data_IF_265427940259
#
_entry.id   IF_265427940259
#
_cell.length_a   1.000
_cell.length_b   1.000
_cell.length_c   1.000
_cell.angle_alpha   90.00
_cell.angle_beta   90.00
_cell.angle_gamma   90.00
#
_symmetry.space_group_name_H-M   'P 1'
#
loop_
_entity.id
_entity.type
_entity.pdbx_description
1 polymer ?
#
# COMPACT_ATOMS: atom_id res chain seq x y z
N UNK A 1 -17.52 -14.56 -0.26
CA UNK A 1 -15.89 -14.09 -0.57
C UNK A 1 -16.13 -12.58 -0.05
N UNK A 2 -15.06 -12.10 0.46
CA UNK A 2 -15.66 -10.59 1.17
C UNK A 2 -15.16 -9.76 -0.19
N UNK A 3 -15.42 -8.44 -0.16
CA UNK A 3 -15.20 -7.43 -1.38
C UNK A 3 -14.21 -6.81 -0.43
N UNK A 4 -12.88 -6.02 -1.17
CA UNK A 4 -12.14 -4.74 -1.19
C UNK A 4 -12.87 -3.77 -0.07
N UNK A 5 -13.74 -3.12 -0.49
CA UNK A 5 -14.51 -2.26 0.54
C UNK A 5 -15.55 -2.99 1.96
N UNK A 6 -15.50 -4.47 1.47
CA UNK A 6 -16.01 -4.78 3.02
C UNK A 6 -15.00 -4.79 3.93
N UNK A 7 -14.01 -5.67 3.61
CA UNK A 7 -12.20 -6.09 3.93
C UNK A 7 -11.89 -4.00 4.99
N UNK A 8 -11.78 -3.32 3.83
CA UNK A 8 -11.86 -1.42 4.57
C UNK A 8 -12.77 -1.20 5.74
N UNK A 9 -13.99 -1.47 5.64
CA UNK A 9 -15.07 -1.33 6.55
C UNK A 9 -14.53 -1.92 8.12
N UNK A 10 -14.49 -3.52 7.37
CA UNK A 10 -14.22 -4.43 8.46
C UNK A 10 -13.09 -4.13 9.40
N UNK A 11 -12.01 -3.79 8.79
CA UNK A 11 -10.82 -3.02 9.38
C UNK A 11 -10.98 -1.59 10.17
N UNK A 12 -11.95 -1.14 9.92
CA UNK A 12 -11.75 0.56 10.34
C UNK A 12 -12.43 0.88 11.20
N UNK A 13 -13.85 -0.32 11.44
CA UNK A 13 -14.71 -0.58 12.11
C UNK A 13 -14.25 -1.34 13.29
N UNK A 14 -13.59 -2.50 13.16
CA UNK A 14 -12.97 -3.23 13.89
C UNK A 14 -11.99 -1.98 15.12
N UNK A 15 -11.39 -1.15 14.64
CA UNK A 15 -10.55 -0.38 15.60
C UNK A 15 -11.27 0.78 16.21
N UNK A 16 -12.62 1.02 15.16
CA UNK A 16 -13.10 1.88 16.11
C UNK A 16 -13.86 1.18 17.51
N UNK A 17 -14.12 -0.50 17.14
CA UNK A 17 -14.76 -0.70 18.51
C UNK A 17 -13.69 -1.47 19.44
N UNK A 18 -12.50 -0.81 19.63
CA UNK A 18 -11.25 -0.98 20.25
C UNK A 18 -10.90 0.53 20.73
N UNK A 19 -11.99 1.42 20.29
CA UNK A 19 -11.89 2.95 20.99
C UNK A 19 -10.84 3.61 20.07
N UNK A 20 -11.04 3.13 18.90
CA UNK A 20 -9.90 3.84 18.53
C UNK A 20 -10.76 4.99 17.21
N UNK A 21 -9.75 6.32 17.17
CA UNK A 21 -10.70 7.26 16.61
C UNK A 21 -10.49 7.30 15.09
N UNK A 22 -11.51 7.07 13.93
CA UNK A 22 -11.35 7.05 12.57
C UNK A 22 -11.18 8.65 12.04
N UNK A 23 -10.07 8.54 11.25
CA UNK A 23 -9.31 9.57 11.03
C UNK A 23 -9.53 9.76 9.19
N UNK A 24 -9.98 10.25 8.80
CA UNK A 24 -10.08 10.46 7.24
C UNK A 24 -8.19 10.31 6.32
N UNK A 25 -8.18 10.04 5.32
CA UNK A 25 -7.00 9.68 4.75
C UNK A 25 -7.33 11.07 4.36
N UNK A 26 -5.04 11.38 4.83
CA UNK A 26 -4.29 12.77 4.40
C UNK A 26 -4.81 12.51 2.58
N UNK A 27 -4.44 13.70 2.42
CA UNK A 27 -3.99 14.16 0.80
C UNK A 27 -2.48 13.06 0.43
N UNK A 28 -2.62 12.70 -0.84
CA UNK A 28 -1.23 12.46 -1.75
C UNK A 28 0.12 13.08 -1.80
N UNK A 29 -0.48 14.46 -1.31
CA UNK A 29 0.17 15.91 -1.90
C UNK A 29 0.28 16.01 0.24
N UNK A 30 1.82 15.92 0.86
CA UNK A 30 1.58 16.53 1.85
C UNK A 30 1.94 18.05 1.98
N UNK A 31 0.78 18.87 3.15
CA UNK A 31 0.98 20.00 2.82
C UNK A 31 2.06 20.53 3.76
N UNK A 32 2.80 20.17 4.80
CA UNK A 32 3.62 20.60 5.65
C UNK A 32 4.53 20.33 5.91
N UNK A 33 4.95 19.13 4.98
CA UNK A 33 6.51 18.42 5.17
C UNK A 33 7.21 18.05 3.43
N UNK A 34 8.30 19.60 3.63
CA UNK A 34 9.28 19.70 2.72
C UNK A 34 10.21 18.17 2.21
N UNK A 35 10.01 17.27 3.09
CA UNK A 35 11.16 16.69 3.13
C UNK A 35 9.97 14.93 1.90
N UNK A 36 9.28 14.97 1.92
CA UNK A 36 8.26 13.86 1.33
C UNK A 36 7.55 14.31 -0.07
N UNK A 37 8.45 13.74 -0.73
CA UNK A 37 7.12 14.10 -2.34
C UNK A 37 5.83 13.45 -2.24
N UNK A 38 5.89 12.17 -1.98
CA UNK A 38 4.20 11.95 -1.41
C UNK A 38 4.14 11.15 -0.61
N UNK A 39 2.62 10.92 0.03
CA UNK A 39 2.39 10.28 1.35
C UNK A 39 2.36 8.90 1.27
N UNK A 40 3.68 8.53 2.05
CA UNK A 40 3.73 6.70 1.54
C UNK A 40 3.62 5.78 2.14
N UNK A 41 3.19 6.29 3.70
CA UNK A 41 2.32 5.41 5.14
C UNK A 41 1.28 5.96 5.19
N UNK A 42 0.08 5.50 6.18
CA UNK A 42 -0.61 5.72 7.23
C UNK A 42 -0.20 6.93 8.04
N UNK A 43 1.19 7.00 8.78
CA UNK A 43 1.82 7.56 10.25
C UNK A 43 1.97 8.89 9.33
N UNK A 44 2.15 9.67 7.98
CA UNK A 44 2.95 10.53 7.58
C UNK A 44 2.22 11.99 8.49
N UNK A 45 0.67 11.80 8.35
CA UNK A 45 -0.30 12.53 8.61
C UNK A 45 -0.15 12.87 10.41
N UNK A 46 0.39 11.89 11.21
CA UNK A 46 0.35 12.09 12.57
C UNK A 46 1.79 11.57 12.71
N UNK A 47 2.74 12.03 11.92
CA UNK A 47 4.57 12.83 11.99
C UNK A 47 4.55 13.14 13.15
N UNK A 48 4.10 14.43 13.14
CA UNK A 48 3.80 15.72 14.19
C UNK A 48 3.34 14.68 16.19
N UNK A 49 2.66 14.22 15.83
CA UNK A 49 2.09 13.09 17.26
C UNK A 49 2.78 12.71 17.65
N UNK A 50 3.52 11.67 16.92
CA UNK A 50 4.80 11.28 17.12
C UNK A 50 5.45 11.72 17.91
N UNK A 51 6.21 12.81 17.44
CA UNK A 51 6.99 13.48 17.67
C UNK A 51 6.82 14.05 19.04
N UNK A 52 5.24 14.63 19.46
CA UNK A 52 5.11 15.09 20.41
C UNK A 52 4.84 17.07 20.22
N UNK A 53 5.02 17.04 19.05
CA UNK A 53 4.86 18.70 18.71
C UNK A 53 3.24 18.29 18.97
N UNK A 54 3.14 17.59 18.20
CA UNK A 54 1.39 18.11 18.18
C UNK A 54 0.57 17.15 19.32
N UNK A 55 -0.50 17.42 19.95
CA UNK A 55 -1.96 16.81 20.64
C UNK A 55 -2.72 17.01 19.69
N UNK A 56 -3.70 15.90 20.01
CA UNK A 56 -5.01 15.49 19.42
C UNK A 56 -5.65 14.99 20.28
N UNK A 57 -7.09 15.42 20.29
CA UNK A 57 -7.97 15.30 21.23
C UNK A 57 -8.02 13.77 21.67
N UNK A 58 -7.86 12.65 21.07
CA UNK A 58 -7.51 11.33 21.10
C UNK A 58 -6.25 11.16 20.87
N UNK A 59 -6.25 9.70 21.82
CA UNK A 59 -4.83 8.98 21.70
C UNK A 59 -4.40 7.60 21.11
N UNK A 60 -5.33 7.36 20.44
CA UNK A 60 -5.68 6.35 19.00
C UNK A 60 -6.41 6.77 17.91
N UNK A 61 -5.84 6.11 17.19
CA UNK A 61 -6.71 6.52 15.80
C UNK A 61 -6.54 5.28 14.77
N UNK A 62 -7.02 5.06 13.83
CA UNK A 62 -7.37 4.32 12.56
C UNK A 62 -7.59 5.01 11.58
N UNK A 63 -6.95 4.44 10.19
CA UNK A 63 -7.05 4.90 8.85
C UNK A 63 -7.26 4.06 7.91
N UNK A 64 -7.56 4.39 6.82
CA UNK A 64 -7.28 3.53 5.20
C UNK A 64 -6.53 5.08 4.40
N UNK A 65 -5.34 4.66 4.12
CA UNK A 65 -4.68 5.75 3.96
C UNK A 65 -4.43 6.02 2.10
N UNK A 66 -4.68 6.54 1.70
CA UNK A 66 -4.14 6.67 0.11
C UNK A 66 -2.27 7.00 0.15
N UNK A 67 -1.91 5.95 -0.36
CA UNK A 67 -0.45 6.04 -0.15
C UNK A 67 -0.01 5.92 -1.48
N UNK A 68 1.61 6.51 -1.65
CA UNK A 68 2.12 6.46 -3.32
C UNK A 68 3.34 6.18 -2.87
N UNK A 69 4.41 5.31 -3.66
CA UNK A 69 5.54 4.59 -3.86
C UNK A 69 6.25 4.62 -5.09
N UNK A 70 6.79 5.94 -5.24
CA UNK A 70 7.32 6.15 -6.87
C UNK A 70 8.70 7.16 -6.51
N UNK A 71 9.50 7.18 -5.78
CA UNK A 71 10.18 8.22 -5.37
C UNK A 71 10.71 8.24 -3.95
N UNK A 72 12.29 8.32 -3.66
CA UNK A 72 12.95 8.03 -2.61
C UNK A 72 13.12 6.86 -2.31
N UNK A 73 13.27 6.51 -1.05
CA UNK A 73 13.51 5.28 -0.60
C UNK A 73 12.57 4.25 -0.62
N UNK A 74 10.97 4.28 -0.95
CA UNK A 74 10.39 3.50 -1.33
C UNK A 74 9.51 3.82 -2.67
N UNK A 75 10.15 3.63 -3.86
CA UNK A 75 10.17 3.46 -5.07
C UNK A 75 9.40 2.18 -5.92
N UNK A 76 8.43 1.83 -5.92
CA UNK A 76 7.84 0.47 -6.79
C UNK A 76 8.06 0.48 -8.41
N UNK A 77 8.05 1.73 -8.73
CA UNK A 77 7.47 2.23 -9.95
C UNK A 77 8.05 1.16 -11.08
N UNK A 78 9.21 0.48 -10.85
CA UNK A 78 9.56 -0.45 -11.95
C UNK A 78 9.21 -1.66 -11.36
N UNK A 79 8.81 -2.03 -10.69
CA UNK A 79 8.53 -3.53 -10.26
C UNK A 79 6.77 -3.63 -10.45
N UNK A 80 5.94 -2.16 -10.43
CA UNK A 80 4.54 -2.46 -11.23
C UNK A 80 4.31 -3.37 -12.58
N UNK A 81 2.87 -4.13 -12.14
CA UNK A 81 2.90 -4.75 -13.35
C UNK A 81 3.51 -6.47 -13.13
N UNK A 82 5.22 -6.47 -13.14
CA UNK A 82 6.03 -7.83 -12.94
C UNK A 82 5.68 -8.58 -12.13
N UNK A 83 5.33 -7.78 -10.67
CA UNK A 83 5.14 -8.45 -9.72
C UNK A 83 3.69 -8.49 -9.18
N UNK A 84 3.36 -9.25 -8.57
CA UNK A 84 1.82 -9.98 -8.34
C UNK A 84 1.37 -8.94 -7.10
N UNK A 85 2.01 -8.09 -6.40
CA UNK A 85 2.00 -7.15 -5.21
C UNK A 85 2.22 -5.93 -5.00
N UNK A 86 3.20 -5.43 -6.22
CA UNK A 86 3.69 -4.15 -5.53
C UNK A 86 2.78 -2.82 -6.72
N UNK A 87 2.59 -1.92 -6.44
CA UNK A 87 1.81 -0.59 -6.91
C UNK A 87 2.43 0.01 -6.80
N UNK A 88 1.96 1.41 -7.60
CA UNK A 88 2.41 2.90 -7.20
C UNK A 88 1.84 3.25 -6.16
N UNK A 89 0.04 3.37 -6.90
CA UNK A 89 -0.57 3.70 -5.77
C UNK A 89 -1.34 2.33 -5.05
N UNK A 90 -1.85 2.95 -3.49
CA UNK A 90 -2.08 1.07 -2.69
C UNK A 90 -2.50 1.83 -1.55
N UNK A 91 -3.50 1.28 -1.00
CA UNK A 91 -4.51 1.62 0.39
C UNK A 91 -3.42 1.09 1.82
N UNK A 92 -3.34 1.83 2.77
CA UNK A 92 -2.52 1.32 3.72
C UNK A 92 -3.75 1.70 4.74
N UNK A 93 -4.15 0.43 5.43
CA UNK A 93 -5.23 -0.03 6.53
C UNK A 93 -4.05 0.29 7.65
N UNK A 94 -4.24 1.19 8.22
CA UNK A 94 -3.54 1.54 9.71
C UNK A 94 -4.49 1.51 11.11
N UNK A 95 -3.66 0.82 12.28
CA UNK A 95 -3.95 1.33 13.62
C UNK A 95 -2.84 2.55 14.27
N UNK A 96 -3.25 3.28 14.86
CA UNK A 96 -2.23 4.34 15.58
C UNK A 96 -2.27 4.67 17.26
N UNK A 97 -1.60 4.12 18.27
CA UNK A 97 -1.11 4.73 19.47
C UNK A 97 -0.55 5.40 19.82
N UNK A 98 -0.64 6.77 20.38
CA UNK A 98 -0.30 8.14 20.41
C UNK A 98 0.09 7.64 21.86
N UNK A 99 1.43 7.06 22.46
CA UNK A 99 1.55 7.05 23.78
C UNK A 99 0.58 6.16 24.92
N UNK A 100 -0.32 5.34 24.28
CA UNK A 100 -1.64 4.28 24.93
C UNK A 100 -1.52 3.30 24.66
N UNK A 101 -1.36 2.20 24.35
CA UNK A 101 -1.10 1.02 24.63
C UNK A 101 0.09 0.76 23.52
N UNK A 102 0.82 -0.18 23.68
CA UNK A 102 1.97 -0.59 23.06
C UNK A 102 2.01 -2.19 22.51
N UNK A 103 3.10 -2.54 22.46
CA UNK A 103 3.76 -4.32 21.61
C UNK A 103 2.16 -4.96 21.77
N UNK A 104 2.13 -5.47 23.34
CA UNK A 104 1.06 -6.54 23.52
C UNK A 104 -0.47 -6.01 23.15
N UNK A 105 -1.18 -5.38 23.26
CA UNK A 105 -1.93 -4.98 22.51
C UNK A 105 -2.06 -4.66 21.08
N UNK A 106 -1.26 -4.41 20.31
CA UNK A 106 -0.89 -4.00 18.68
C UNK A 106 -0.98 -5.56 18.36
N UNK A 107 -0.10 -6.74 19.13
CA UNK A 107 -0.19 -7.89 18.53
C UNK A 107 -1.41 -8.60 18.29
N UNK A 108 -2.12 -8.37 19.80
CA UNK A 108 -3.40 -9.04 20.20
C UNK A 108 -4.10 -8.41 19.23
N UNK A 109 -4.56 -7.21 18.90
CA UNK A 109 -5.66 -6.81 17.59
C UNK A 109 -5.55 -7.18 16.57
N UNK A 110 -3.87 -6.89 15.56
CA UNK A 110 -3.40 -7.83 14.89
C UNK A 110 -3.95 -9.26 14.53
N UNK A 111 -3.89 -9.93 15.52
CA UNK A 111 -4.21 -11.34 15.61
C UNK A 111 -5.70 -11.60 15.21
N UNK A 112 -6.09 -10.99 16.44
CA UNK A 112 -8.09 -11.05 16.12
C UNK A 112 -8.50 -10.36 15.21
N UNK A 113 -7.72 -9.61 14.33
CA UNK A 113 -8.52 -9.22 13.27
C UNK A 113 -8.37 -10.47 12.20
N UNK A 114 -7.03 -10.83 12.14
CA UNK A 114 -6.66 -11.42 11.21
C UNK A 114 -7.21 -12.81 11.47
N UNK A 115 -7.39 -13.45 12.25
CA UNK A 115 -8.15 -15.09 13.02
C UNK A 115 -9.41 -15.19 12.97
N UNK A 116 -10.09 -14.01 13.55
CA UNK A 116 -11.32 -14.13 14.12
C UNK A 116 -12.43 -12.93 13.14
N UNK A 117 -11.63 -11.67 12.84
CA UNK A 117 -12.45 -10.88 11.67
C UNK A 117 -12.62 -11.33 10.60
N UNK A 118 -11.15 -11.39 9.71
CA UNK A 118 -10.95 -12.18 8.57
C UNK A 118 -10.92 -13.53 8.20
N UNK A 119 -10.93 -14.22 9.82
CA UNK A 119 -10.68 -15.69 9.63
C UNK A 119 -9.77 -16.06 8.75
N UNK A 120 -8.80 -15.78 9.27
CA UNK A 120 -7.65 -16.50 7.86
C UNK A 120 -7.21 -17.95 9.02
N UNK A 121 -6.99 -19.08 8.24
CA UNK A 121 -6.47 -19.73 8.79
C UNK A 121 -5.14 -19.80 9.80
N UNK A 122 -5.16 -19.84 11.20
CA UNK A 122 -3.94 -19.70 11.94
C UNK A 122 -2.33 -20.20 11.49
N UNK A 123 -2.84 -21.32 10.77
CA UNK A 123 -2.08 -22.18 10.58
C UNK A 123 -0.77 -21.77 8.93
N UNK A 124 -1.37 -20.84 8.32
CA UNK A 124 -1.15 -20.22 7.13
C UNK A 124 -0.39 -18.51 7.60
N UNK A 125 -0.75 -18.18 8.85
CA UNK A 125 0.32 -17.13 9.33
C UNK A 125 1.38 -17.29 9.91
N UNK A 126 2.09 -16.35 9.35
CA UNK A 126 3.60 -16.45 9.75
C UNK A 126 4.43 -15.40 10.16
N UNK A 127 5.10 -15.30 11.26
CA UNK A 127 5.67 -13.80 11.70
C UNK A 127 7.18 -13.70 11.68
N UNK A 128 7.30 -12.73 11.68
CA UNK A 128 9.37 -12.12 11.54
C UNK A 128 8.65 -10.45 12.90
N UNK A 129 10.32 -10.62 14.06
CA UNK A 129 10.07 -9.80 14.39
C UNK A 129 12.16 -9.20 14.60
N UNK A 130 11.96 -8.21 15.17
CA UNK A 130 13.42 -7.74 14.84
C UNK A 130 14.20 -8.66 15.85
N UNK A 131 15.59 -9.11 14.94
CA UNK A 131 16.43 -9.87 15.95
C UNK A 131 16.81 -9.64 17.38
N UNK A 132 16.89 -8.66 18.19
CA UNK A 132 16.99 -8.53 19.42
C UNK A 132 15.20 -7.88 20.03
N UNK A 133 14.35 -8.40 19.20
CA UNK A 133 12.77 -7.92 20.10
C UNK A 133 12.30 -9.50 20.73
N UNK A 134 13.21 -9.52 21.94
CA UNK A 134 12.32 -10.03 22.70
C UNK A 134 11.00 -10.63 23.27
N UNK A 135 10.75 -9.32 23.29
CA UNK A 135 9.58 -8.79 23.93
C UNK A 135 8.44 -9.25 22.51
N UNK A 136 8.07 -8.96 21.56
CA UNK A 136 7.55 -9.44 20.10
C UNK A 136 7.39 -10.54 20.23
N UNK A 137 9.41 -11.27 20.30
CA UNK A 137 8.68 -12.88 19.93
C UNK A 137 7.95 -13.62 20.77
N UNK A 138 8.38 -13.29 22.45
CA UNK A 138 7.58 -14.12 23.57
C UNK A 138 5.74 -13.58 23.04
N UNK A 139 5.40 -12.42 23.31
CA UNK A 139 4.01 -12.45 23.16
C UNK A 139 3.83 -12.82 22.03
N UNK A 140 4.15 -13.07 20.51
CA UNK A 140 3.37 -14.19 19.56
C UNK A 140 3.50 -15.43 20.07
N UNK A 141 4.56 -15.82 20.74
CA UNK A 141 4.67 -17.33 21.03
C UNK A 141 4.10 -17.73 22.49
N UNK A 142 4.09 -16.66 23.52
CA UNK A 142 3.37 -17.36 24.91
C UNK A 142 1.85 -16.71 24.65
N UNK A 143 1.69 -15.77 24.29
CA UNK A 143 0.32 -14.97 24.26
C UNK A 143 -0.63 -15.74 23.27
N UNK A 144 0.21 -15.37 21.95
CA UNK A 144 -0.85 -16.01 20.55
C UNK A 144 -1.04 -17.33 20.46
N UNK A 145 0.37 -17.88 21.07
CA UNK A 145 0.20 -19.47 20.95
C UNK A 145 0.86 -20.19 19.31
N UNK A 146 1.70 -18.95 18.97
CA UNK A 146 2.25 -19.35 17.43
C UNK A 146 3.37 -20.50 17.59
N UNK A 147 3.60 -21.73 17.13
CA UNK A 147 4.84 -22.28 17.00
C UNK A 147 6.24 -21.31 16.68
N UNK A 148 7.41 -21.47 17.70
CA UNK A 148 8.20 -21.10 17.30
C UNK A 148 8.53 -21.47 16.02
N UNK A 149 8.40 -22.33 15.64
CA UNK A 149 9.16 -22.60 13.64
C UNK A 149 8.71 -21.46 12.78
N UNK A 150 7.31 -20.71 13.33
CA UNK A 150 6.78 -20.11 11.98
C UNK A 150 7.11 -18.26 12.73
N UNK A 151 8.26 -18.28 13.65
CA UNK A 151 7.98 -17.07 14.09
C UNK A 151 10.24 -16.76 13.92
N UNK A 152 9.92 -15.84 12.95
CA UNK A 152 11.47 -15.54 12.33
C UNK A 152 11.99 -14.28 12.47
N UNK A 153 13.45 -14.17 13.33
CA UNK A 153 13.96 -13.00 13.60
C UNK A 153 14.87 -12.49 12.19
N UNK A 154 14.63 -11.14 12.31
CA UNK A 154 15.62 -10.68 11.09
C UNK A 154 15.84 -9.67 11.26
N UNK A 155 16.81 -9.22 10.49
CA UNK A 155 17.69 -7.95 10.92
C UNK A 155 17.17 -6.54 10.57
N UNK A 156 17.63 -5.60 10.24
CA UNK A 156 17.59 -4.01 10.19
C UNK A 156 16.99 -3.68 9.14
N UNK A 157 16.97 -4.91 8.13
CA UNK A 157 16.41 -4.62 6.24
C UNK A 157 15.17 -4.84 6.58
N UNK A 158 14.68 -5.33 7.48
CA UNK A 158 13.18 -6.25 7.11
C UNK A 158 12.71 -5.98 8.29
N UNK A 159 13.12 -6.16 9.48
CA UNK A 159 12.39 -5.43 10.91
C UNK A 159 12.83 -4.34 11.57
N UNK A 160 13.43 -2.98 10.81
CA UNK A 160 13.70 -2.30 11.44
C UNK A 160 12.98 -0.81 10.33
N UNK A 161 11.89 -0.81 10.99
CA UNK A 161 11.01 0.59 9.68
C UNK A 161 11.62 2.22 10.01
N UNK A 162 11.97 2.67 9.39
CA UNK A 162 12.11 4.35 9.35
C UNK A 162 11.09 5.15 8.24
N UNK A 163 10.42 6.30 8.45
CA UNK A 163 9.89 6.76 7.48
C UNK A 163 10.50 7.24 6.47
N UNK A 164 11.58 7.63 6.47
CA UNK A 164 12.73 8.29 5.36
C UNK A 164 13.92 8.31 5.93
N UNK A 165 14.64 9.22 5.18
CA UNK A 165 16.40 9.67 5.90
C UNK A 165 16.27 9.91 7.48
N UNK A 166 15.55 10.54 8.04
CA UNK A 166 15.11 11.02 8.88
C UNK A 166 12.96 11.13 9.37
N UNK A 167 12.89 10.97 10.94
CA UNK A 167 11.95 11.03 11.52
C UNK A 167 11.54 9.76 12.35
N UNK A 168 10.42 9.66 12.74
CA UNK A 168 9.92 8.51 13.20
C UNK A 168 10.53 7.36 13.11
N UNK A 169 11.05 6.09 13.96
CA UNK A 169 11.70 4.95 13.46
C UNK A 169 11.40 4.20 14.37
N UNK A 170 11.56 2.81 14.32
CA UNK A 170 11.43 1.96 15.41
C UNK A 170 11.81 0.07 14.99
N UNK A 171 11.84 -0.42 16.06
CA UNK A 171 11.80 -2.27 15.42
C UNK A 171 9.91 -2.27 15.44
N UNK A 172 10.24 -3.53 14.25
CA UNK A 172 8.90 -3.45 14.11
C UNK A 172 8.77 -5.41 13.99
N UNK A 173 7.33 -5.81 14.10
CA UNK A 173 7.13 -6.93 14.02
C UNK A 173 6.24 -7.33 12.46
N UNK A 174 6.39 -8.46 11.48
CA UNK A 174 5.04 -8.49 10.04
C UNK A 174 4.38 -9.68 10.55
N UNK A 175 3.31 -9.63 9.59
CA UNK A 175 2.53 -10.65 9.44
C UNK A 175 2.77 -11.49 7.88
N UNK A 176 2.93 -12.49 7.85
CA UNK A 176 3.12 -13.09 6.67
C UNK A 176 1.76 -14.09 6.20
N UNK A 177 1.55 -14.37 5.03
CA UNK A 177 0.25 -15.10 4.69
C UNK A 177 1.08 -16.01 3.51
N UNK A 178 0.87 -17.40 3.95
CA UNK A 178 1.25 -18.72 3.10
C UNK A 178 0.61 -18.84 2.44
N UNK A 179 0.58 -18.23 1.05
CA UNK A 179 -0.40 -18.77 -0.47
C UNK A 179 -0.33 -20.07 -0.74
N UNK A 180 0.95 -21.17 0.02
CA UNK A 180 0.62 -22.47 -0.30
C UNK A 180 1.60 -22.96 -1.50
N UNK A 181 1.50 -22.94 -2.58
CA UNK A 181 2.18 -23.57 -3.34
C UNK A 181 3.14 -22.48 -4.03
N UNK A 182 4.74 -22.45 -4.16
CA UNK A 182 5.83 -21.57 -4.56
C UNK A 182 5.12 -21.23 -6.01
N UNK A 183 4.75 -19.64 -6.64
CA UNK A 183 4.93 -19.68 -7.77
C UNK A 183 5.81 -19.77 -9.30
N UNK A 184 7.50 -20.22 -8.03
CA UNK A 184 8.27 -20.43 -9.06
C UNK A 184 8.57 -22.09 -9.33
N UNK A 185 7.15 -22.69 -8.27
CA UNK A 185 7.37 -24.17 -8.85
C UNK A 185 8.47 -25.19 -7.89
N UNK A 186 9.48 -24.37 -7.07
CA UNK A 186 10.09 -25.18 -6.35
C UNK A 186 9.24 -25.20 -4.88
N UNK A 187 9.52 -26.71 -4.38
CA UNK A 187 8.99 -26.99 -3.33
C UNK A 187 10.03 -26.59 -1.15
N UNK A 188 10.76 -26.32 -2.25
CA UNK A 188 11.84 -25.83 -0.58
C UNK A 188 11.45 -24.61 -0.46
N UNK A 189 10.77 -24.41 0.29
CA UNK A 189 10.70 -22.46 0.01
C UNK A 189 10.17 -22.38 1.92
N UNK A 190 10.79 -21.50 2.02
CA UNK A 190 10.54 -20.68 3.70
C UNK A 190 10.07 -19.32 3.34
N UNK A 191 9.72 -18.47 4.79
CA UNK A 191 9.19 -16.99 4.56
C UNK A 191 10.31 -16.44 4.04
N UNK A 192 11.92 -16.62 3.85
CA UNK A 192 12.64 -15.90 3.42
C UNK A 192 13.03 -15.95 1.44
N UNK A 193 12.17 -16.90 0.99
CA UNK A 193 12.25 -17.13 -0.52
C UNK A 193 11.52 -15.87 -0.80
N UNK A 194 12.34 -15.01 -1.99
CA UNK A 194 11.52 -14.45 -2.82
C UNK A 194 10.55 -14.80 -3.59
N UNK A 195 10.60 -15.75 -3.80
CA UNK A 195 9.37 -16.62 -4.89
C UNK A 195 7.54 -15.94 -5.08
N UNK A 196 7.31 -14.84 -3.71
CA UNK A 196 6.40 -14.58 -3.75
C UNK A 196 5.43 -15.73 -3.39
N UNK A 197 5.58 -17.48 -2.53
CA UNK A 197 4.90 -17.59 -1.74
C UNK A 197 4.14 -16.87 -0.41
N UNK A 198 5.13 -16.55 0.18
CA UNK A 198 4.88 -16.07 1.49
C UNK A 198 4.87 -14.43 1.11
N UNK A 199 3.75 -14.13 1.97
CA UNK A 199 3.20 -12.45 1.60
C UNK A 199 3.31 -11.49 2.42
N UNK A 200 3.60 -10.50 2.79
CA UNK A 200 3.82 -9.41 4.11
C UNK A 200 2.63 -8.99 4.05
N UNK A 201 1.39 -8.84 4.37
CA UNK A 201 0.05 -8.37 4.89
C UNK A 201 0.16 -7.06 6.01
N UNK A 202 1.01 -7.59 6.81
CA UNK A 202 0.47 -6.45 7.57
C UNK A 202 1.98 -6.37 8.50
N UNK A 203 2.66 -4.93 8.71
CA UNK A 203 3.57 -4.52 9.73
C UNK A 203 3.08 -3.73 10.70
N UNK A 204 3.59 -4.08 11.90
CA UNK A 204 3.56 -3.32 13.46
C UNK A 204 4.88 -2.77 13.69
N UNK A 205 4.42 -1.70 13.41
CA UNK A 205 5.98 -0.52 14.04
C UNK A 205 5.80 -0.63 15.68
N UNK A 206 6.74 -0.55 16.28
CA UNK A 206 7.01 -0.13 17.29
C UNK A 206 8.14 1.07 17.61
N UNK A 207 7.48 2.45 17.34
CA UNK A 207 7.80 3.35 17.61
C UNK A 207 8.83 3.94 18.44
N UNK A 208 10.27 3.80 18.16
CA UNK A 208 10.66 4.19 19.86
C UNK A 208 11.91 5.49 19.25
N UNK A 209 12.02 5.99 18.42
CA UNK A 209 13.18 6.91 18.05
C UNK A 209 12.55 7.75 16.85
N UNK A 210 13.10 8.75 17.13
CA UNK A 210 13.45 9.72 16.22
C UNK A 210 14.88 9.68 15.62
N UNK A 211 15.09 9.60 14.35
CA UNK A 211 16.48 9.95 13.23
C UNK A 211 16.89 10.59 12.62
N UNK A 212 17.72 11.49 13.14
CA UNK A 212 18.14 13.40 12.48
C UNK A 212 19.03 12.93 10.98
N UNK A 213 19.45 13.40 10.84
CA UNK A 213 19.88 13.77 9.14
C UNK A 213 21.73 13.43 9.40
N UNK A 214 22.19 13.05 10.61
CA UNK A 214 23.44 12.34 11.07
C UNK A 214 23.49 10.59 11.10
N UNK A 215 21.88 10.38 11.04
CA UNK A 215 21.94 8.94 11.39
C UNK A 215 21.77 8.59 12.75
N UNK A 216 21.75 9.33 14.36
CA UNK A 216 21.18 9.64 15.32
C UNK A 216 20.25 9.37 15.88
N UNK A 217 20.28 8.13 16.36
CA UNK A 217 18.64 8.10 16.75
C UNK A 217 18.33 8.23 18.43
N UNK A 218 17.13 9.04 18.79
CA UNK A 218 16.87 9.77 20.11
C UNK A 218 15.32 9.47 19.70
N UNK A 219 15.20 9.04 21.84
CA UNK A 219 14.01 7.93 22.07
C UNK A 219 12.94 9.26 21.84
N UNK A 220 11.88 8.87 21.01
CA UNK A 220 10.81 9.67 21.44
C UNK A 220 9.98 9.62 22.42
N UNK A 221 9.14 11.16 23.04
CA UNK A 221 8.92 11.16 24.11
C UNK A 221 7.94 10.38 24.96
N UNK A 222 6.94 9.48 23.95
CA UNK A 222 6.38 8.53 24.41
C UNK A 222 6.27 7.34 23.16
N UNK A 223 6.77 5.83 23.82
CA UNK A 223 6.49 4.82 23.27
C UNK A 223 5.24 4.72 22.30
N UNK A 224 4.76 4.43 20.71
CA UNK A 224 4.11 5.03 20.01
C UNK A 224 3.75 3.48 19.39
N UNK A 225 2.40 3.27 18.62
CA UNK A 225 2.28 1.97 17.75
C UNK A 225 1.88 3.10 16.43
N UNK A 226 2.69 2.55 15.49
CA UNK A 226 2.04 2.37 14.34
C UNK A 226 1.85 1.43 12.97
N UNK A 227 1.05 1.12 11.82
CA UNK A 227 0.54 -0.03 11.86
C UNK A 227 0.42 0.29 10.49
N UNK A 228 0.56 -0.97 9.40
CA UNK A 228 0.28 -0.94 7.87
C UNK A 228 0.64 -1.83 7.29
N UNK A 229 -1.36 -2.45 6.65
CA UNK A 229 -1.18 -3.96 6.12
C UNK A 229 -2.14 -3.18 4.62
N UNK A 230 -1.31 -3.31 3.67
CA UNK A 230 -1.20 -3.34 2.65
C UNK A 230 -3.11 -4.17 1.87
N UNK A 231 -4.32 -3.07 1.55
CA UNK A 231 -5.63 -3.51 1.21
C UNK A 231 -5.81 -4.41 0.65
N UNK A 232 -5.27 -4.21 -0.82
CA UNK A 232 -4.83 -5.10 -2.17
C UNK A 232 -3.98 -6.32 -1.48
N UNK A 233 -3.34 -6.28 -1.08
CA UNK A 233 -2.73 -7.54 -0.34
C UNK A 233 -3.53 -8.56 0.76
N UNK A 234 -4.26 -7.72 1.55
CA UNK A 234 -5.17 -8.68 2.45
C UNK A 234 -6.54 -8.95 1.83
N UNK A 235 -6.75 -8.43 0.78
CA UNK A 235 -7.87 -8.69 -0.20
C UNK A 235 -7.72 -9.91 -1.37
N UNK A 236 -6.13 -10.07 -1.41
CA UNK A 236 -5.80 -11.03 -2.36
C UNK A 236 -5.91 -12.38 -1.45
N UNK A 237 -5.49 -12.30 -0.10
CA UNK A 237 -5.82 -13.08 0.84
C UNK A 237 -7.25 -13.30 0.89
N UNK A 238 -7.84 -12.66 1.19
CA UNK A 238 -9.59 -12.78 2.19
C UNK A 238 -10.53 -13.20 0.37
N UNK A 239 -9.76 -13.70 -0.94
CA UNK A 239 -10.19 -13.76 -2.08
C UNK A 239 -9.35 -14.89 -2.59
N UNK A 240 -8.33 -15.63 -1.78
CA UNK A 240 -7.97 -17.11 -2.35
C UNK A 240 -7.51 -16.83 -3.70
N UNK A 241 -6.81 -15.50 -4.10
CA UNK A 241 -6.28 -15.12 -5.24
C UNK A 241 -4.87 -15.39 -4.87
N UNK A 242 -3.84 -15.37 -6.31
CA UNK A 242 -2.85 -15.07 -5.63
C UNK A 242 -1.99 -13.98 -5.91
N UNK A 243 -2.75 -12.87 -7.06
CA UNK A 243 -2.39 -11.42 -7.26
C UNK A 243 -3.43 -10.67 -6.95
N UNK A 244 -2.64 -9.72 -6.40
CA UNK A 244 -3.56 -7.89 -6.04
C UNK A 244 -4.20 -7.96 -7.18
N UNK A 245 -3.43 -8.18 -8.60
CA UNK A 245 -4.52 -7.56 -9.80
C UNK A 245 -5.27 -8.38 -10.29
N UNK A 246 -5.70 -9.93 -9.09
CA UNK A 246 -6.39 -10.70 -9.79
C UNK A 246 -7.87 -10.28 -8.44
N UNK A 247 -7.76 -9.57 -8.05
CA UNK A 247 -8.83 -9.12 -6.74
C UNK A 247 -9.95 -7.98 -7.28
N UNK A 248 -11.24 -8.26 -6.59
CA UNK A 248 -12.07 -6.87 -7.17
C UNK A 248 -11.84 -5.42 -7.39
N UNK A 249 -10.61 -4.79 -6.98
CA UNK A 249 -9.98 -3.61 -7.19
C UNK A 249 -9.65 -3.53 -8.38
N UNK A 250 -8.82 -4.52 -9.40
CA UNK A 250 -8.35 -4.52 -9.97
C UNK A 250 -8.48 -5.12 -11.43
N UNK A 251 -9.52 -6.18 -11.21
CA UNK A 251 -9.91 -7.27 -12.25
C UNK A 251 -11.06 -5.86 -12.89
N UNK A 252 -12.10 -5.26 -12.90
CA UNK A 252 -12.65 -4.66 -13.38
C UNK A 252 -12.25 -3.19 -14.02
N UNK A 253 -10.88 -2.54 -13.89
CA UNK A 253 -9.88 -1.84 -14.98
C UNK A 253 -8.78 -2.77 -15.34
N UNK A 254 -8.89 -3.69 -15.30
CA UNK A 254 -8.08 -4.93 -16.33
C UNK A 254 -9.04 -5.34 -16.82
N UNK A 255 -10.02 -5.42 -17.08
CA UNK A 255 -11.01 -5.83 -18.06
C UNK A 255 -11.30 -4.97 -19.40
N UNK A 256 -11.74 -3.65 -18.38
CA UNK A 256 -11.57 -2.80 -19.19
C UNK A 256 -10.75 -2.09 -20.30
N UNK A 257 -8.97 -1.94 -19.33
CA UNK A 257 -8.00 -1.68 -20.44
C UNK A 257 -7.98 -3.17 -21.58
N UNK A 258 -8.42 -4.24 -21.23
CA UNK A 258 -8.16 -5.30 -22.41
C UNK A 258 -9.34 -5.20 -23.24
N UNK A 259 -10.73 -4.60 -22.57
CA UNK A 259 -11.64 -4.52 -24.01
C UNK A 259 -11.30 -3.47 -24.70
N UNK A 260 -10.97 -2.33 -23.83
CA UNK A 260 -10.00 -0.80 -25.08
C UNK A 260 -9.01 -1.25 -25.70
N UNK A 261 -8.21 -2.06 -25.53
CA UNK A 261 -7.10 -3.00 -26.49
C UNK A 261 -7.01 -3.84 -27.28
N UNK A 262 -8.14 -4.37 -27.39
CA UNK A 262 -8.43 -5.56 -27.66
C UNK A 262 -7.57 -6.97 -27.50
N UNK A 263 -7.52 -6.79 -26.21
CA UNK A 263 -5.70 -8.09 -25.96
C UNK A 263 -6.64 -8.30 -24.86
N UNK A 264 -6.77 -10.11 -24.65
CA UNK A 264 -7.27 -10.71 -23.52
C UNK A 264 -6.11 -10.76 -22.47
N UNK A 265 -6.32 -10.98 -21.00
CA UNK A 265 -6.01 -10.93 -20.30
C UNK A 265 -6.06 -12.58 -19.29
N UNK A 266 -4.40 -12.90 -19.43
CA UNK A 266 -3.90 -13.95 -18.64
C UNK A 266 -3.27 -15.22 -20.00
N UNK A 267 -3.36 -14.83 -20.88
CA UNK A 267 -2.70 -15.32 -21.82
C UNK A 267 -1.59 -15.21 -22.57
N UNK A 268 -0.75 -14.06 -22.21
CA UNK A 268 0.58 -13.51 -22.51
C UNK A 268 0.54 -12.62 -21.37
N UNK A 269 2.07 -13.10 -20.95
CA UNK A 269 2.43 -12.38 -19.54
C UNK A 269 3.05 -10.68 -19.87
N UNK A 270 3.35 -10.61 -21.05
CA UNK A 270 3.78 -9.78 -21.45
C UNK A 270 3.26 -8.65 -22.01
N UNK A 271 1.72 -8.93 -21.77
CA UNK A 271 0.79 -8.28 -22.61
C UNK A 271 -0.11 -7.94 -21.12
N UNK A 272 0.16 -8.82 -20.44
CA UNK A 272 -0.47 -8.81 -18.81
C UNK A 272 -0.43 -7.63 -17.86
N UNK A 273 1.08 -7.82 -18.18
CA UNK A 273 2.08 -6.95 -17.52
C UNK A 273 1.93 -5.42 -18.37
N UNK A 274 1.64 -5.39 -18.98
CA UNK A 274 0.80 -3.85 -19.55
C UNK A 274 -0.58 -3.44 -19.50
N UNK A 275 -1.35 -4.75 -19.41
CA UNK A 275 -2.61 -4.17 -18.66
C UNK A 275 -2.45 -4.05 -17.13
N UNK A 276 -1.84 -4.91 -16.43
CA UNK A 276 -1.75 -4.44 -14.62
C UNK A 276 -0.85 -2.97 -14.57
N UNK A 277 0.13 -2.44 -15.60
CA UNK A 277 0.65 -0.99 -15.65
C UNK A 277 -0.67 0.00 -15.82
N UNK A 278 -1.74 -0.19 -16.81
CA UNK A 278 -2.04 0.71 -17.44
C UNK A 278 -3.64 0.77 -16.04
N UNK A 279 -4.12 -0.50 -15.50
CA UNK A 279 -4.94 -0.30 -14.05
C UNK A 279 -4.01 0.53 -12.90
N UNK A 280 -3.22 -0.17 -12.82
CA UNK A 280 -2.70 0.59 -11.30
C UNK A 280 -2.31 2.20 -11.88
N UNK A 281 -1.39 2.22 -13.07
CA UNK A 281 -1.11 3.90 -13.04
C UNK A 281 -2.40 4.24 -13.69
N UNK A 282 -3.80 4.15 -13.49
CA UNK A 282 -4.93 4.94 -14.07
C UNK A 282 -5.28 5.56 -12.42
N UNK A 283 -5.36 4.26 -11.05
CA UNK A 283 -5.37 4.83 -9.87
C UNK A 283 -4.63 5.73 -9.52
N UNK A 284 -3.49 5.68 -10.12
CA UNK A 284 -2.57 6.54 -9.25
C UNK A 284 -2.81 8.03 -10.18
N UNK A 285 -3.01 7.92 -11.18
CA UNK A 285 -3.44 9.38 -11.93
C UNK A 285 -4.38 10.21 -11.72
N UNK A 286 -5.87 9.08 -11.02
CA UNK A 286 -6.62 9.75 -10.65
C UNK A 286 -6.81 10.41 -9.35
N UNK A 287 -6.03 9.53 -8.30
CA UNK A 287 -5.89 10.26 -7.14
C UNK A 287 -4.79 11.34 -7.25
N UNK A 288 -3.49 11.46 -8.06
CA UNK A 288 -3.05 12.44 -8.16
C UNK A 288 -3.34 13.83 -8.29
N UNK A 289 -4.68 13.40 -9.58
CA UNK A 289 -5.08 14.76 -9.96
C UNK A 289 -5.58 15.52 -8.94
N UNK A 290 -6.71 14.32 -8.75
CA UNK A 290 -7.89 14.93 -7.81
C UNK A 290 -7.08 15.74 -6.25
N UNK A 291 -6.14 15.35 -5.77
CA UNK A 291 -5.16 15.74 -4.98
C UNK A 291 -4.38 16.90 -5.42
N UNK A 292 -4.63 17.57 -6.28
CA UNK A 292 -3.95 18.54 -7.03
C UNK A 292 -3.00 18.62 -7.78
N UNK A 293 -2.24 17.47 -8.64
CA UNK A 293 -1.40 17.36 -9.18
C UNK A 293 -1.26 17.86 -10.37
N UNK A 294 -0.17 18.47 -11.27
CA UNK A 294 -0.61 18.60 -12.76
C UNK A 294 0.23 18.33 -13.22
N UNK A 295 0.56 17.40 -14.86
CA UNK A 295 1.28 17.10 -15.23
C UNK A 295 2.52 17.96 -15.56
N UNK A 296 3.95 18.23 -15.21
CA UNK A 296 5.31 19.13 -15.33
C UNK A 296 6.57 18.26 -15.50
N UNK A 297 6.74 19.68 -15.80
CA UNK A 297 8.60 19.06 -16.26
C UNK A 297 9.38 18.64 -15.19
N UNK A 298 8.45 19.40 -13.76
CA UNK A 298 9.64 19.16 -12.60
C UNK A 298 8.81 18.80 -11.05
N UNK A 299 9.64 18.48 -10.00
CA UNK A 299 8.68 17.93 -8.62
C UNK A 299 7.34 16.88 -9.13
N UNK A 300 6.40 17.22 -8.31
CA UNK A 300 5.60 16.10 -7.96
C UNK A 300 4.76 15.85 -9.99
N UNK A 301 4.73 17.00 -10.85
CA UNK A 301 4.16 17.12 -11.83
C UNK A 301 4.98 16.22 -13.12
N UNK A 302 6.23 16.23 -12.77
CA UNK A 302 7.07 15.35 -13.32
C UNK A 302 6.71 13.99 -13.12
N UNK A 303 6.72 13.62 -12.11
CA UNK A 303 5.84 12.20 -11.81
C UNK A 303 4.77 11.73 -11.90
N UNK A 304 3.96 12.98 -11.64
CA UNK A 304 2.78 12.22 -12.87
C UNK A 304 2.83 12.20 -13.97
N UNK A 305 3.73 12.83 -14.65
CA UNK A 305 4.05 13.00 -16.35
C UNK A 305 4.76 11.02 -16.52
N UNK A 306 5.31 11.15 -15.58
CA UNK A 306 6.12 9.59 -16.01
C UNK A 306 5.10 8.81 -15.93
N UNK A 307 4.40 8.30 -14.86
CA UNK A 307 3.17 7.70 -14.69
C UNK A 307 2.51 7.60 -15.68
N UNK A 308 1.76 8.72 -15.99
CA UNK A 308 1.24 8.90 -17.20
C UNK A 308 1.86 8.26 -18.71
N UNK A 309 2.83 9.01 -18.72
CA UNK A 309 3.43 8.56 -20.10
C UNK A 309 3.85 7.21 -20.17
N UNK A 310 4.19 6.29 -19.30
CA UNK A 310 4.41 4.78 -18.79
C UNK A 310 3.02 4.00 -19.27
N UNK A 311 2.28 4.39 -19.02
CA UNK A 311 1.50 3.74 -18.89
C UNK A 311 1.15 3.99 -20.81
N UNK A 312 0.79 4.92 -21.29
CA UNK A 312 0.28 5.50 -22.96
C UNK A 312 1.87 4.59 -23.36
N UNK A 313 2.80 4.17 -22.78
CA UNK A 313 3.66 3.36 -23.63
C UNK A 313 3.53 1.95 -23.67
N UNK A 314 2.86 1.76 -22.84
CA UNK A 314 2.35 0.22 -22.46
C UNK A 314 0.93 -0.26 -23.61
N UNK A 315 0.34 0.90 -23.15
CA UNK A 315 -0.88 1.04 -24.24
C UNK A 315 -0.53 0.73 -25.75
N UNK A 316 0.44 1.67 -26.37
CA UNK A 316 1.21 1.59 -27.67
C UNK A 316 1.71 -0.19 -27.70
N UNK A 317 2.51 -0.30 -27.14
CA UNK A 317 2.58 -2.14 -26.77
C UNK A 317 1.92 -3.04 -27.50
N UNK A 318 0.39 -2.87 -26.45
CA UNK A 318 -0.57 -3.45 -26.53
C UNK A 318 -1.08 -3.65 -28.05
N UNK A 319 -0.98 -1.65 -28.88
CA UNK A 319 -1.97 -1.61 -30.02
C UNK A 319 -2.55 -0.65 -29.93
N UNK A 320 -3.19 -0.03 -29.22
CA UNK A 320 -3.98 0.96 -29.49
C UNK A 320 -3.43 2.13 -30.07
N UNK A 321 -3.97 2.73 -31.00
CA UNK A 321 -3.90 3.98 -31.55
C UNK A 321 -4.19 5.20 -30.83
N UNK A 322 -5.61 5.23 -30.44
CA UNK A 322 -6.24 5.92 -29.53
C UNK A 322 -6.22 6.41 -28.72
N UNK A 323 -6.84 7.31 -27.61
CA UNK A 323 -6.48 7.40 -26.14
C UNK A 323 -7.32 6.75 -25.17
N UNK A 324 -6.86 6.24 -24.22
CA UNK A 324 -7.35 4.84 -23.46
C UNK A 324 -7.67 5.54 -22.27
N UNK A 325 -6.55 5.99 -21.14
CA UNK A 325 -6.61 5.97 -20.47
C UNK A 325 -7.24 6.57 -19.29
N UNK A 326 -7.72 7.62 -20.28
CA UNK A 326 -8.94 9.04 -19.77
C UNK A 326 -9.99 8.19 -19.45
N UNK A 327 -10.43 7.03 -19.71
CA UNK A 327 -11.16 6.24 -19.78
C UNK A 327 -11.21 5.11 -18.40
N UNK A 328 -9.88 4.29 -18.34
CA UNK A 328 -9.78 3.95 -17.22
C UNK A 328 -9.89 4.65 -15.51
N UNK A 329 -9.07 6.36 -15.90
CA UNK A 329 -9.35 6.76 -14.30
C UNK A 329 -10.26 7.13 -14.32
N UNK A 330 -11.25 7.61 -15.86
CA UNK A 330 -13.35 7.53 -15.05
C UNK A 330 -13.45 6.21 -14.05
N UNK A 331 -12.74 5.38 -14.39
CA UNK A 331 -13.90 3.83 -14.07
C UNK A 331 -12.87 4.28 -12.51
N UNK A 332 -11.63 4.53 -12.26
CA UNK A 332 -11.06 4.75 -10.98
C UNK A 332 -12.14 5.41 -9.79
N UNK A 333 -12.52 6.15 -10.35
CA UNK A 333 -13.54 7.17 -9.43
C UNK A 333 -14.96 6.53 -9.25
N UNK A 334 -15.44 6.04 -10.72
CA UNK A 334 -16.99 5.08 -9.54
C UNK A 334 -16.38 3.53 -9.29
N UNK A 335 -15.56 3.00 -9.02
CA UNK A 335 -15.15 1.78 -8.72
C UNK A 335 -15.43 2.70 -6.35
N UNK A 336 -13.96 3.51 -6.62
CA UNK A 336 -13.59 4.32 -5.28
C UNK A 336 -14.69 5.57 -4.74
N UNK A 337 -15.84 5.82 -5.53
CA UNK A 337 -16.71 6.68 -4.85
C UNK A 337 -17.04 6.14 -3.02
N UNK A 338 -17.51 4.88 -2.62
CA UNK A 338 -17.97 4.56 -2.06
C UNK A 338 -16.58 4.97 -0.38
N UNK A 339 -15.52 4.85 -0.82
CA UNK A 339 -14.72 4.90 0.20
C UNK A 339 -13.85 6.78 0.11
N UNK A 340 -14.02 7.32 -1.15
CA UNK A 340 -13.73 8.28 -1.57
C UNK A 340 -14.75 8.91 -2.34
N UNK A 341 -15.98 9.58 -1.85
CA UNK A 341 -16.90 10.33 -2.45
C UNK A 341 -16.31 12.09 -2.94
N UNK A 342 -15.61 12.29 -2.47
CA UNK A 342 -14.63 13.62 -3.22
C UNK A 342 -14.09 12.89 -4.32
N UNK A 343 -13.77 11.79 -4.93
CA UNK A 343 -12.88 11.85 -6.09
C UNK A 343 -14.33 11.79 -7.45
N UNK A 344 -15.48 11.81 -7.01
CA UNK A 344 -16.41 12.05 -8.25
C UNK A 344 -16.35 13.67 -8.40
N UNK A 345 -15.71 14.35 -7.66
CA UNK A 345 -15.66 16.31 -8.11
C UNK A 345 -14.57 16.03 -8.84
N UNK A 346 -13.30 15.61 -9.08
CA UNK A 346 -12.59 15.83 -9.44
C UNK A 346 -12.76 15.01 -11.02
N UNK A 347 -13.60 13.89 -10.99
CA UNK A 347 -13.41 12.82 -12.06
C UNK A 347 -13.38 13.14 -13.52
N UNK A 348 -14.16 14.53 -13.63
CA UNK A 348 -14.08 15.11 -15.06
C UNK A 348 -13.48 15.97 -15.60
N UNK A 349 -12.72 16.44 -15.28
CA UNK A 349 -11.29 17.39 -14.74
C UNK A 349 -10.11 16.32 -14.77
N UNK A 350 -9.51 14.59 -14.07
CA UNK A 350 -8.72 13.90 -14.14
C UNK A 350 -9.02 13.44 -15.22
N UNK A 351 -10.00 13.31 -15.37
CA UNK A 351 -10.16 12.44 -17.06
C UNK A 351 -9.99 13.28 -18.42
N UNK A 352 -10.09 14.77 -18.20
CA UNK A 352 -9.23 15.50 -19.32
C UNK A 352 -8.18 15.92 -19.13
N UNK A 353 -7.64 16.00 -18.05
CA UNK A 353 -6.16 16.14 -17.77
C UNK A 353 -5.48 15.33 -18.42
N UNK A 354 -5.78 13.61 -17.67
CA UNK A 354 -5.00 12.33 -18.44
C UNK A 354 -5.49 12.38 -20.18
N UNK A 355 -6.49 12.58 -20.72
CA UNK A 355 -6.66 12.87 -22.14
C UNK A 355 -5.73 13.28 -22.84
N UNK A 356 -5.82 15.21 -22.74
CA UNK A 356 -4.85 15.80 -22.99
C UNK A 356 -3.16 15.77 -22.86
N UNK A 357 -2.64 14.81 -21.69
CA UNK A 357 -1.40 14.62 -22.30
C UNK A 357 -0.66 13.07 -22.85
N UNK A 358 -2.34 12.51 -22.81
CA UNK A 358 -1.68 11.03 -23.90
C UNK A 358 -2.57 11.89 -25.08
N UNK A 359 -2.66 12.41 -26.10
CA UNK A 359 -3.01 13.41 -27.14
C UNK A 359 -1.90 13.93 -28.01
N UNK A 360 -0.93 14.66 -26.34
CA UNK A 360 0.24 15.12 -26.80
C UNK A 360 1.41 14.37 -26.86
N UNK A 361 1.09 13.23 -25.89
CA UNK A 361 2.43 12.42 -26.13
C UNK A 361 2.52 11.42 -27.62
N UNK A 362 1.71 11.21 -27.55
CA UNK A 362 1.15 10.30 -28.91
C UNK A 362 1.93 11.00 -29.73
N UNK A 363 1.48 12.25 -30.28
CA UNK A 363 2.37 12.80 -31.26
C UNK A 363 3.42 12.90 -31.23
N UNK A 364 4.56 12.82 -30.44
CA UNK A 364 5.85 12.84 -29.91
C UNK A 364 6.55 11.44 -29.99
N UNK A 365 5.88 10.36 -29.89
CA UNK A 365 6.01 9.07 -29.85
C UNK A 365 6.09 8.37 -31.12
N UNK A 366 5.23 8.77 -32.17
CA UNK A 366 5.72 8.70 -33.18
C UNK A 366 6.86 9.02 -34.29
N UNK A 367 7.28 10.38 -33.51
CA UNK A 367 8.57 10.89 -34.52
C UNK A 367 9.66 10.38 -33.91
N UNK A 368 10.20 9.54 -32.78
CA UNK A 368 11.34 8.62 -32.66
C UNK A 368 11.01 7.22 -31.78
#
# INVERSE_FOLDING_TARGET
>A
MKTSSQIREEFLRYFEDQGHKRVKSSSLVPENDPTLLFTNAGMNQFKDVFLGFEKRDYVRATTSQKCMRVSGKHNDLETVGRTARHHTFFEMLGNFSFGDYFKKEAIRFAWELCTEVYALPKDRLYITVYTDDDDAFNLWKQDMGIPEKRIYRLGEADNFWAMGDTGPCGPCSELHYDLGTSPAGHTDCDLTCPCGRYVEIWNLVFMQYNRDGSGAMTPLPSPSIDTGMGLERIACVAQGVRSNYDTDLFVPLIQEASRLTSVPYGQDENRDVSLRIAADHSRACAFLIHDGVVPGNEGRGYVLRKILRRAIRHGKMLGTEQPFLYTLTTLVAELMKDAYPELQDSREYAATVVKHEEEKFSSTLSLG
#
